data_IF_787490846237
#
_entry.id   IF_787490846237
#
_cell.length_a   1.000
_cell.length_b   1.000
_cell.length_c   1.000
_cell.angle_alpha   90.00
_cell.angle_beta   90.00
_cell.angle_gamma   90.00
#
_symmetry.space_group_name_H-M   'P 1'
#
loop_
_entity.id
_entity.type
_entity.pdbx_description
1 polymer ?
#
# COMPACT_ATOMS: atom_id res chain seq x y z
N UNK A 1 -2.25 7.82 24.61
CA UNK A 1 -1.51 7.94 23.54
C UNK A 1 -1.83 7.83 22.18
N UNK A 2 -2.12 8.38 21.15
CA UNK A 2 -2.42 8.70 20.19
C UNK A 2 -1.25 7.14 19.41
N UNK A 3 -2.06 6.79 18.67
CA UNK A 3 -1.58 5.46 17.85
C UNK A 3 -0.62 6.12 16.50
N UNK A 4 0.28 5.71 16.14
CA UNK A 4 1.21 6.74 15.00
C UNK A 4 1.80 5.40 14.12
N UNK A 5 1.21 5.62 12.78
CA UNK A 5 1.61 4.93 11.95
C UNK A 5 2.25 5.76 11.18
N UNK A 6 3.62 5.19 10.55
CA UNK A 6 4.54 5.41 9.72
C UNK A 6 3.95 5.85 8.23
N UNK A 7 4.79 6.92 7.62
CA UNK A 7 4.43 6.89 5.94
C UNK A 7 5.28 5.90 5.60
N UNK A 8 4.51 5.49 4.43
CA UNK A 8 5.05 4.34 4.07
C UNK A 8 6.43 5.28 3.33
N UNK A 9 7.12 4.92 2.74
CA UNK A 9 8.55 4.93 2.04
C UNK A 9 8.74 5.00 1.17
N UNK A 10 9.81 5.27 0.19
CA UNK A 10 10.34 5.32 -0.86
C UNK A 10 10.94 3.71 -1.00
N UNK A 11 11.86 3.54 0.17
CA UNK A 11 12.54 2.51 0.15
C UNK A 11 11.57 1.26 0.03
N UNK A 12 10.15 1.39 0.84
CA UNK A 12 9.06 0.43 0.89
C UNK A 12 8.94 0.10 -0.20
N UNK A 13 8.27 1.63 -1.58
CA UNK A 13 7.50 0.82 -2.69
C UNK A 13 8.52 0.80 -3.52
N UNK A 14 9.82 1.02 -3.40
CA UNK A 14 10.33 0.72 -4.38
C UNK A 14 11.10 -1.38 -4.31
N UNK A 15 11.04 -1.52 -2.84
CA UNK A 15 11.13 -3.33 -2.92
C UNK A 15 9.65 -3.65 -3.82
N UNK A 16 9.75 -4.47 -4.74
CA UNK A 16 8.81 -5.13 -5.22
C UNK A 16 8.10 -6.36 -4.59
N UNK A 17 8.65 -6.98 -3.29
CA UNK A 17 8.15 -7.98 -2.78
C UNK A 17 7.09 -7.17 -2.38
N UNK A 18 7.53 -5.78 -1.62
CA UNK A 18 6.09 -4.86 -0.86
C UNK A 18 5.41 -4.77 -1.95
N UNK A 19 5.32 -4.34 -3.26
CA UNK A 19 4.31 -4.22 -4.19
C UNK A 19 3.79 -5.42 -4.42
N UNK A 20 4.31 -6.79 -4.39
CA UNK A 20 3.58 -7.95 -4.67
C UNK A 20 2.40 -8.44 -3.62
N UNK A 21 3.15 -8.26 -2.66
CA UNK A 21 2.12 -8.25 -1.33
C UNK A 21 0.52 -7.04 -0.88
N UNK A 22 1.29 -6.47 -1.14
CA UNK A 22 0.02 -4.68 -0.99
C UNK A 22 -1.04 -5.34 -2.58
N UNK A 23 -0.14 -5.93 -3.47
CA UNK A 23 -1.20 -5.68 -4.35
C UNK A 23 -2.02 -7.21 -4.54
N UNK A 24 -1.56 -8.53 -4.07
CA UNK A 24 -2.04 -9.21 -3.44
C UNK A 24 -3.25 -9.09 -2.17
N UNK A 25 -2.87 -8.17 -1.08
CA UNK A 25 -3.53 -7.97 -0.04
C UNK A 25 -4.70 -7.24 -0.85
N UNK A 26 -4.88 -6.34 -1.38
CA UNK A 26 -5.75 -5.31 -1.81
C UNK A 26 -6.29 -6.27 -2.78
N UNK A 27 -6.48 -7.01 -4.12
CA UNK A 27 -6.99 -7.65 -4.26
C UNK A 27 -7.92 -8.90 -3.46
N UNK A 28 -7.52 -9.46 -2.39
CA UNK A 28 -8.13 -9.84 -1.09
C UNK A 28 -9.45 -9.74 -0.80
N UNK A 29 -8.53 -8.33 -0.39
CA UNK A 29 -10.16 -7.10 -0.13
C UNK A 29 -11.46 -6.80 -0.74
N UNK A 30 -11.09 -7.44 -1.92
CA UNK A 30 -12.89 -7.69 -2.66
C UNK A 30 -13.58 -6.40 -2.41
N UNK A 31 -12.67 -5.05 -3.29
CA UNK A 31 -13.38 -4.10 -2.92
C UNK A 31 -13.60 -3.35 -4.80
N UNK A 32 -14.85 -3.20 -5.29
CA UNK A 32 -15.12 -2.86 -6.80
C UNK A 32 -14.03 -1.64 -6.92
N UNK A 33 -13.54 -1.73 -8.03
CA UNK A 33 -12.92 -0.69 -8.44
C UNK A 33 -13.66 0.66 -8.58
N UNK A 34 -14.92 0.62 -8.10
CA UNK A 34 -15.65 1.89 -8.46
C UNK A 34 -15.78 2.52 -6.54
N UNK A 35 -15.45 1.61 -5.83
CA UNK A 35 -15.65 2.07 -4.45
C UNK A 35 -14.33 2.10 -3.32
N UNK A 36 -13.25 1.63 -4.21
CA UNK A 36 -12.27 1.59 -3.67
C UNK A 36 -11.83 3.10 -3.08
N UNK A 37 -12.00 4.46 -3.84
CA UNK A 37 -11.95 6.23 -3.60
C UNK A 37 -12.72 6.29 -2.12
N UNK A 38 -14.02 5.78 -2.48
CA UNK A 38 -14.88 6.36 -1.04
C UNK A 38 -14.35 5.29 0.16
N UNK A 39 -13.98 3.77 0.14
CA UNK A 39 -13.33 3.49 1.12
C UNK A 39 -11.84 3.75 1.83
N UNK A 40 -10.74 4.29 0.79
CA UNK A 40 -9.44 5.01 1.77
C UNK A 40 -10.09 6.37 2.08
N UNK A 41 -11.04 7.11 1.64
CA UNK A 41 -11.40 8.48 1.95
C UNK A 41 -12.24 8.31 3.24
N UNK A 42 -12.77 7.11 3.57
CA UNK A 42 -13.55 6.46 4.56
C UNK A 42 -12.76 6.06 6.18
N UNK A 43 -11.73 5.51 5.89
CA UNK A 43 -10.32 4.42 6.12
C UNK A 43 -9.69 6.14 6.88
N UNK A 44 -9.06 7.00 6.09
CA UNK A 44 -8.51 7.76 6.11
C UNK A 44 -9.14 8.85 7.09
N UNK A 45 -10.45 9.59 6.76
CA UNK A 45 -11.33 10.22 7.66
C UNK A 45 -11.34 9.47 8.96
N UNK A 46 -11.57 8.61 9.25
CA UNK A 46 -12.00 7.57 10.25
C UNK A 46 -10.41 7.78 11.25
N UNK A 47 -9.71 6.90 11.10
CA UNK A 47 -8.35 7.17 11.35
C UNK A 47 -8.14 8.57 12.74
N UNK A 48 -8.08 7.98 13.67
CA UNK A 48 -7.87 8.93 15.00
C UNK A 48 -6.51 9.38 15.54
N UNK A 49 -5.70 8.34 15.31
CA UNK A 49 -3.96 8.65 15.31
C UNK A 49 -3.15 9.26 14.59
N UNK A 50 -2.20 9.33 13.85
CA UNK A 50 -1.40 10.30 13.15
C UNK A 50 -0.57 9.41 12.35
N UNK A 51 -0.54 9.93 11.19
CA UNK A 51 0.29 9.76 10.05
C UNK A 51 1.97 10.54 10.39
N UNK A 52 2.93 10.09 10.95
CA UNK A 52 4.34 10.69 10.67
C UNK A 52 5.32 10.48 9.67
N UNK A 53 6.26 10.84 9.29
CA UNK A 53 7.20 11.13 8.85
C UNK A 53 8.09 11.87 9.46
N UNK A 54 10.05 11.44 9.59
CA UNK A 54 10.80 11.99 10.41
C UNK A 54 10.41 12.35 11.60
N UNK A 55 9.36 12.33 12.25
CA UNK A 55 9.20 12.39 13.74
C UNK A 55 7.87 13.76 13.50
N UNK A 56 7.93 14.35 12.68
CA UNK A 56 6.56 15.17 12.26
C UNK A 56 5.13 14.22 11.81
N UNK A 57 4.21 15.18 12.46
CA UNK A 57 3.04 15.07 11.81
C UNK A 57 2.70 15.32 10.58
N UNK A 58 1.95 14.45 9.47
CA UNK A 58 2.11 14.57 7.90
C UNK A 58 0.42 14.20 7.70
N UNK A 59 -0.28 14.85 6.62
CA UNK A 59 -1.15 14.44 6.09
C UNK A 59 -1.12 13.90 4.64
N UNK A 60 -1.47 12.95 4.67
CA UNK A 60 -1.72 11.96 2.96
C UNK A 60 -2.49 13.02 2.24
N UNK A 61 -1.61 13.16 1.00
CA UNK A 61 -2.32 13.72 -0.20
C UNK A 61 -3.77 12.94 -1.16
N UNK A 62 -4.42 13.55 -0.42
CA UNK A 62 -5.75 12.74 -1.57
C UNK A 62 -6.03 13.16 -2.94
N UNK A 63 -5.62 14.16 -3.37
CA UNK A 63 -6.15 14.20 -4.83
C UNK A 63 -4.92 13.80 -5.29
N UNK A 64 -4.42 12.88 -5.44
CA UNK A 64 -3.64 11.60 -6.21
C UNK A 64 -4.48 10.78 -6.44
N UNK A 65 -6.20 10.99 -5.87
CA UNK A 65 -7.19 9.96 -6.18
C UNK A 65 -8.01 10.36 -7.02
N UNK A 66 -8.19 11.76 -7.21
CA UNK A 66 -8.86 12.87 -8.10
C UNK A 66 -8.53 12.58 -9.05
N UNK A 67 -8.32 11.65 -10.48
CA UNK A 67 -8.08 11.76 -11.05
C UNK A 67 -8.57 11.45 -12.46
N UNK A 68 -8.70 11.50 -13.87
CA UNK A 68 -9.05 10.96 -14.91
C UNK A 68 -8.69 9.60 -14.65
N UNK A 69 -9.91 8.43 -14.79
CA UNK A 69 -9.30 7.21 -15.00
C UNK A 69 -8.99 6.31 -13.71
N UNK A 70 -9.17 7.24 -12.21
CA UNK A 70 -9.08 6.33 -11.32
C UNK A 70 -9.28 5.17 -10.98
N UNK A 71 -10.76 5.06 -11.63
CA UNK A 71 -10.95 3.61 -11.52
C UNK A 71 -10.57 2.37 -12.30
N UNK A 72 -10.35 2.96 -13.15
CA UNK A 72 -9.04 1.80 -14.14
C UNK A 72 -8.37 1.66 -13.29
N UNK A 73 -6.94 2.81 -13.04
CA UNK A 73 -6.22 2.38 -12.10
C UNK A 73 -6.16 1.67 -10.53
N UNK A 74 -7.27 1.58 -10.00
CA UNK A 74 -7.70 0.59 -9.41
C UNK A 74 -8.57 -1.00 -9.73
N UNK A 75 -8.88 -0.54 -10.59
CA UNK A 75 -9.02 -2.05 -11.31
C UNK A 75 -7.75 -2.95 -11.91
N UNK A 76 -6.58 -2.11 -12.25
CA UNK A 76 -5.30 -2.72 -12.74
C UNK A 76 -4.23 -3.11 -11.80
N UNK A 77 -4.37 -2.31 -11.05
CA UNK A 77 -3.25 -1.92 -9.55
C UNK A 77 -3.96 -2.55 -8.48
N UNK A 78 -5.08 -2.47 -8.10
CA UNK A 78 -5.62 -2.66 -7.02
C UNK A 78 -6.22 -4.13 -6.76
N UNK A 79 -6.79 -4.20 -7.57
CA UNK A 79 -7.79 -5.66 -8.09
C UNK A 79 -7.45 -7.01 -8.65
N UNK A 80 -5.71 -6.23 -9.20
CA UNK A 80 -5.29 -7.31 -10.03
C UNK A 80 -4.07 -7.64 -9.14
N UNK A 81 -3.77 -8.79 -8.80
CA UNK A 81 -2.95 -9.27 -8.10
C UNK A 81 -1.40 -9.18 -8.64
N UNK A 82 -0.01 -9.60 -8.62
CA UNK A 82 0.72 -9.49 -9.05
C UNK A 82 1.02 -11.20 -9.47
N UNK A 83 1.02 -11.24 -10.83
CA UNK A 83 1.29 -12.92 -11.29
C UNK A 83 2.41 -13.32 -10.96
N UNK A 84 2.06 -15.01 -10.66
CA UNK A 84 3.55 -15.87 -9.83
C UNK A 84 4.85 -15.77 -10.65
N UNK A 85 6.20 -15.62 -10.21
CA UNK A 85 6.78 -15.13 -10.72
C UNK A 85 7.72 -13.99 -11.48
N UNK A 86 6.51 -12.92 -11.73
CA UNK A 86 6.37 -11.74 -12.16
C UNK A 86 6.99 -10.82 -11.15
N UNK A 87 7.83 -10.07 -11.10
CA UNK A 87 8.59 -8.84 -10.86
C UNK A 87 7.67 -7.52 -11.09
N UNK A 88 6.90 -7.06 -10.19
CA UNK A 88 6.29 -5.46 -10.45
C UNK A 88 7.37 -4.32 -10.40
N UNK A 89 7.31 -3.81 -11.09
CA UNK A 89 8.04 -2.17 -11.23
C UNK A 89 6.90 -1.25 -10.51
N UNK A 90 7.23 -0.29 -9.90
CA UNK A 90 6.85 1.07 -9.28
C UNK A 90 7.06 2.14 -10.75
N UNK A 91 5.62 2.54 -11.23
CA UNK A 91 5.39 3.24 -12.07
C UNK A 91 5.79 4.61 -11.46
N UNK A 92 6.55 6.01 -12.10
CA UNK A 92 6.28 6.95 -11.23
C UNK A 92 5.23 7.94 -11.06
N UNK A 93 4.48 7.95 -12.31
CA UNK A 93 3.08 8.44 -12.07
C UNK A 93 1.67 7.36 -10.91
N UNK A 94 2.57 6.38 -10.57
CA UNK A 94 1.38 5.66 -9.21
C UNK A 94 2.31 5.71 -8.01
N UNK A 95 3.60 6.39 -7.80
CA UNK A 95 4.60 6.03 -6.93
C UNK A 95 3.37 7.27 -5.97
N UNK A 96 2.95 8.11 -5.51
CA UNK A 96 2.23 8.99 -4.61
C UNK A 96 1.10 8.07 -4.21
N UNK A 97 0.07 7.64 -5.34
CA UNK A 97 -1.02 6.93 -5.15
C UNK A 97 -0.80 5.34 -4.35
N UNK A 98 -0.17 5.13 -4.62
CA UNK A 98 0.68 3.65 -3.96
C UNK A 98 1.03 4.18 -2.34
N UNK A 99 1.68 5.02 -2.04
CA UNK A 99 1.94 5.40 -1.02
C UNK A 99 0.64 6.08 -0.12
N UNK A 100 -0.31 6.72 -0.90
CA UNK A 100 -1.21 7.05 0.01
C UNK A 100 -2.01 5.46 0.19
N UNK A 101 -2.60 4.80 -0.40
CA UNK A 101 -2.98 3.37 -0.39
C UNK A 101 -2.52 2.68 0.74
N UNK A 102 -1.48 2.59 0.60
CA UNK A 102 -0.21 1.63 1.23
C UNK A 102 -0.46 1.80 2.98
N UNK A 103 -0.02 3.43 3.24
CA UNK A 103 -0.36 4.53 4.33
C UNK A 103 -1.52 4.12 4.74
N UNK A 104 -2.68 4.06 4.26
CA UNK A 104 -4.23 4.70 4.77
C UNK A 104 -4.13 3.14 5.30
N UNK A 105 -3.72 1.74 4.36
CA UNK A 105 -4.51 0.61 4.72
C UNK A 105 -3.41 -0.13 6.00
N UNK A 106 -2.14 0.38 6.21
CA UNK A 106 -1.66 0.37 7.15
C UNK A 106 -2.08 0.62 8.30
N UNK A 107 -2.87 1.90 8.34
CA UNK A 107 -4.17 2.62 9.76
C UNK A 107 -4.68 1.45 9.93
N UNK A 108 -5.63 0.55 9.06
CA UNK A 108 -6.65 -0.24 9.53
C UNK A 108 -6.15 -1.83 9.61
N UNK A 109 -5.35 -2.27 9.03
CA UNK A 109 -4.53 -3.74 8.94
C UNK A 109 -2.70 -3.38 9.13
N UNK A 110 -2.61 -2.97 10.86
CA UNK A 110 -1.21 -2.91 10.98
C UNK A 110 -0.43 -4.37 10.93
N UNK A 111 -1.31 -5.40 11.14
CA UNK A 111 -0.50 -6.69 11.46
C UNK A 111 0.04 -7.24 9.69
N UNK A 112 -1.18 -7.28 8.76
CA UNK A 112 -0.71 -7.14 7.54
C UNK A 112 0.49 -6.30 6.84
N UNK A 113 0.04 -5.34 6.89
CA UNK A 113 0.76 -4.28 7.30
C UNK A 113 2.17 -4.40 7.40
N UNK A 114 2.42 -5.22 8.65
CA UNK A 114 3.89 -5.30 8.86
C UNK A 114 4.67 -6.69 8.21
N UNK A 115 3.93 -6.92 7.40
CA UNK A 115 4.40 -8.64 6.98
C UNK A 115 4.97 -8.13 5.51
N UNK A 116 3.92 -6.70 5.20
CA UNK A 116 4.63 -6.26 3.06
C UNK A 116 6.06 -6.56 2.97
N UNK A 117 6.26 -6.81 2.16
CA UNK A 117 7.70 -7.19 1.50
C UNK A 117 8.72 -7.94 2.65
N UNK A 118 8.47 -8.02 3.74
CA UNK A 118 9.27 -9.14 4.47
C UNK A 118 9.40 -10.98 3.75
N UNK A 119 10.84 -11.02 3.81
CA UNK A 119 10.97 -12.53 3.20
C UNK A 119 11.26 -13.09 4.00
N UNK A 120 11.56 -14.36 4.58
CA UNK A 120 12.11 -15.17 5.64
C UNK A 120 13.75 -15.41 4.84
N UNK A 121 14.80 -15.15 6.28
CA UNK A 121 16.19 -15.00 5.43
C UNK A 121 16.87 -16.21 5.75
N UNK A 122 16.01 -17.65 5.46
CA UNK A 122 16.66 -18.55 5.98
C UNK A 122 16.71 -19.35 4.59
N UNK A 123 16.67 -19.20 3.56
CA UNK A 123 17.22 -19.89 2.50
C UNK A 123 18.19 -20.31 2.28
N UNK A 124 19.13 -20.83 3.64
CA UNK A 124 19.80 -21.84 3.20
C UNK A 124 19.80 -23.17 2.70
N UNK A 125 20.27 -23.02 1.51
CA UNK A 125 20.30 -24.93 0.70
C UNK A 125 21.84 -25.16 1.48
N UNK A 126 21.92 -26.26 1.59
CA UNK A 126 22.85 -26.77 2.25
C UNK A 126 23.95 -27.26 0.95
N UNK A 127 25.52 -26.94 0.99
CA UNK A 127 25.89 -27.23 -0.04
C UNK A 127 26.24 -28.32 -0.53
N UNK A 128 25.32 -28.74 -1.95
CA UNK A 128 25.38 -30.07 -2.42
C UNK A 128 27.00 -30.96 -2.25
#
# INVERSE_FOLDING_TARGET
MKETTKLVSDIQIENPNFLSDLRLFTSELSISPDHWLNYLVDAYRDYRGLVVFNGEEVFLNMEVFETDGIREWFRDWACAPVPEGVRPRLREESRERIRALATILSTRFPFEASMWGVRAVNDNRPPA
#
